data_IF_932445056028
#
_entry.id   IF_932445056028
#
_cell.length_a   1.000
_cell.length_b   1.000
_cell.length_c   1.000
_cell.angle_alpha   90.00
_cell.angle_beta   90.00
_cell.angle_gamma   90.00
#
_symmetry.space_group_name_H-M   'P 1'
#
loop_
_entity.id
_entity.type
_entity.pdbx_description
1 polymer ?
#
# COMPACT_ATOMS: atom_id res chain seq x y z
N UNK A 1 -7.98 16.39 -13.43
CA UNK A 1 -7.85 15.10 -12.61
C UNK A 1 -6.36 15.33 -12.25
N UNK A 2 -5.67 15.74 -12.09
CA UNK A 2 -4.04 15.50 -11.58
C UNK A 2 -3.96 15.36 -10.42
N UNK A 3 -4.62 14.93 -8.66
CA UNK A 3 -4.45 14.62 -7.50
C UNK A 3 -4.60 12.96 -7.30
N UNK A 4 -4.33 12.42 -8.26
CA UNK A 4 -4.19 10.65 -7.94
C UNK A 4 -3.01 10.40 -7.77
N UNK A 5 -1.79 10.75 -8.45
CA UNK A 5 -0.61 10.16 -8.17
C UNK A 5 -0.10 10.79 -6.93
N UNK A 6 -0.47 12.21 -6.23
CA UNK A 6 -0.34 12.89 -4.71
C UNK A 6 -1.28 12.12 -4.10
N UNK A 7 -2.19 11.59 -4.15
CA UNK A 7 -3.45 11.11 -2.84
C UNK A 7 -2.36 9.42 -3.14
N UNK A 8 -2.01 8.71 -4.13
CA UNK A 8 -1.25 7.24 -4.10
C UNK A 8 0.38 7.59 -2.71
N UNK A 9 0.78 8.61 -3.10
CA UNK A 9 1.86 9.05 -2.22
C UNK A 9 1.28 9.56 -0.59
N UNK A 10 0.32 10.48 -0.45
CA UNK A 10 -0.45 10.30 0.88
C UNK A 10 -0.32 8.68 1.72
N UNK A 11 -1.18 7.71 0.55
CA UNK A 11 -1.17 6.52 1.38
C UNK A 11 -0.55 5.89 1.43
N UNK A 12 0.56 5.93 0.65
CA UNK A 12 2.29 5.60 1.08
C UNK A 12 2.36 5.80 2.46
N UNK A 13 2.81 6.89 2.39
CA UNK A 13 2.73 7.67 3.45
C UNK A 13 2.35 7.38 4.97
N UNK A 14 0.69 7.25 4.58
CA UNK A 14 -0.12 6.94 5.95
C UNK A 14 0.22 5.40 6.53
N UNK A 15 0.48 4.70 5.17
CA UNK A 15 1.37 2.93 5.50
C UNK A 15 2.36 3.07 6.34
N UNK A 16 3.24 3.96 5.73
CA UNK A 16 4.24 3.88 6.52
C UNK A 16 4.35 4.56 8.19
N UNK A 17 3.26 5.42 8.24
CA UNK A 17 3.20 5.96 9.38
C UNK A 17 2.11 4.36 10.31
N UNK A 18 1.46 3.57 9.73
CA UNK A 18 0.93 2.46 10.63
C UNK A 18 1.96 1.79 11.24
N UNK A 19 2.89 1.35 9.81
CA UNK A 19 4.56 0.42 10.44
C UNK A 19 5.06 1.04 11.40
N UNK A 20 4.73 2.25 11.70
CA UNK A 20 6.28 2.91 12.82
C UNK A 20 5.21 2.77 13.90
N UNK A 21 3.75 3.19 14.25
CA UNK A 21 3.11 3.13 15.09
C UNK A 21 2.90 1.10 15.71
N UNK A 22 2.62 0.29 14.84
CA UNK A 22 2.68 -0.48 14.80
C UNK A 22 3.91 -1.79 15.40
N UNK A 23 5.21 -1.43 15.44
CA UNK A 23 6.06 -1.05 15.69
C UNK A 23 6.14 -0.61 17.67
N UNK A 24 5.94 0.41 17.37
CA UNK A 24 5.40 1.16 18.43
C UNK A 24 4.75 0.64 19.40
N UNK A 25 3.97 -0.07 19.33
CA UNK A 25 2.65 -1.06 19.86
C UNK A 25 3.31 -2.13 20.51
N UNK A 26 4.22 -2.55 19.12
CA UNK A 26 4.91 -4.00 19.91
C UNK A 26 5.92 -3.94 20.33
N UNK A 27 7.05 -2.57 20.71
CA UNK A 27 7.50 -2.23 21.77
C UNK A 27 7.20 -2.06 23.09
N UNK A 28 5.80 -1.69 23.03
CA UNK A 28 5.00 -1.40 24.49
C UNK A 28 4.34 -3.06 24.96
N UNK A 29 4.39 -4.06 24.12
CA UNK A 29 3.84 -5.79 24.31
C UNK A 29 2.10 -5.18 24.14
N UNK A 30 1.38 -4.37 23.54
CA UNK A 30 0.23 -4.64 23.11
C UNK A 30 0.13 -5.29 21.98
N UNK A 31 0.99 -5.90 21.03
CA UNK A 31 0.81 -6.74 19.97
C UNK A 31 2.01 -7.53 19.70
N UNK A 32 0.84 -9.04 19.47
CA UNK A 32 2.39 -10.01 19.28
C UNK A 32 2.89 -9.68 18.52
N UNK A 33 4.15 -10.95 18.84
CA UNK A 33 5.39 -10.95 16.92
C UNK A 33 4.26 -11.36 16.31
N UNK A 34 3.24 -12.12 15.92
CA UNK A 34 2.33 -12.94 14.99
C UNK A 34 1.59 -12.33 14.56
N UNK A 35 0.98 -11.41 15.18
CA UNK A 35 0.13 -10.32 14.89
C UNK A 35 0.42 -9.33 14.05
N UNK A 36 1.93 -8.51 14.65
CA UNK A 36 2.90 -7.72 13.87
C UNK A 36 2.94 -8.20 12.56
N UNK A 37 3.48 -9.30 12.31
CA UNK A 37 4.12 -9.75 11.38
C UNK A 37 2.66 -10.23 9.98
N UNK A 38 1.79 -10.35 10.72
CA UNK A 38 0.53 -10.49 9.76
C UNK A 38 0.36 -8.91 9.51
N UNK A 39 -0.19 -8.10 10.21
CA UNK A 39 -0.09 -6.53 9.67
C UNK A 39 1.14 -6.03 9.03
N UNK A 40 2.41 -6.52 9.41
CA UNK A 40 3.48 -5.91 8.18
C UNK A 40 3.37 -6.47 6.72
N UNK A 41 2.61 -7.70 6.67
CA UNK A 41 3.17 -8.48 5.72
C UNK A 41 1.74 -7.51 4.43
N UNK A 42 0.26 -7.56 5.46
CA UNK A 42 -0.37 -6.64 5.11
C UNK A 42 0.11 -5.34 4.78
N UNK A 43 0.25 -4.54 4.75
CA UNK A 43 1.40 -3.01 5.22
C UNK A 43 2.13 -3.37 3.16
N UNK A 44 3.30 -4.33 3.42
CA UNK A 44 3.70 -4.65 2.25
C UNK A 44 3.24 -4.87 1.15
N UNK A 45 2.47 -5.73 1.09
CA UNK A 45 1.41 -6.03 -0.05
C UNK A 45 0.66 -4.42 -0.74
N UNK A 46 0.12 -3.44 0.40
CA UNK A 46 -0.84 -2.40 0.23
C UNK A 46 0.24 -1.38 -0.87
N UNK A 47 1.73 -1.09 0.31
CA UNK A 47 2.67 -0.71 -0.59
C UNK A 47 3.57 -1.03 -1.73
N UNK A 48 3.60 -2.11 -2.11
CA UNK A 48 3.74 -2.58 -3.75
C UNK A 48 2.86 -2.04 -4.51
N UNK A 49 1.19 -2.43 -4.46
CA UNK A 49 -0.08 -2.07 -4.77
C UNK A 49 0.20 -0.78 -5.40
N UNK A 50 0.60 0.19 -4.50
CA UNK A 50 0.79 1.93 -4.47
C UNK A 50 2.24 2.00 -5.64
N UNK A 51 3.16 1.31 -5.49
CA UNK A 51 4.42 1.53 -6.48
C UNK A 51 3.83 0.97 -7.99
N UNK A 52 3.19 -0.69 -8.21
CA UNK A 52 3.01 -0.90 -9.02
C UNK A 52 1.66 -0.20 -9.66
N UNK A 53 0.52 0.62 -8.87
CA UNK A 53 -0.17 1.70 -9.80
C UNK A 53 0.66 3.18 -10.50
N UNK A 54 2.10 3.21 -9.73
CA UNK A 54 2.46 4.50 -10.32
C UNK A 54 3.23 4.20 -11.11
N UNK A 55 4.02 2.70 -11.05
CA UNK A 55 4.95 2.61 -12.39
C UNK A 55 4.15 2.25 -13.42
N UNK A 56 2.85 1.36 -13.73
CA UNK A 56 1.72 1.80 -14.13
C UNK A 56 1.50 3.01 -15.15
N UNK A 57 1.13 3.57 -14.53
CA UNK A 57 0.78 5.14 -15.06
C UNK A 57 1.44 6.17 -15.72
N UNK A 58 2.97 5.72 -14.80
CA UNK A 58 4.39 6.25 -15.59
C UNK A 58 4.39 5.77 -17.24
N UNK A 59 3.77 4.58 -16.95
CA UNK A 59 4.34 3.60 -18.19
C UNK A 59 3.41 4.27 -19.52
N UNK A 60 2.10 4.48 -19.17
CA UNK A 60 0.75 4.50 -19.81
C UNK A 60 1.67 5.86 -20.70
N UNK A 61 1.71 7.23 -19.03
CA UNK A 61 2.26 8.27 -19.74
C UNK A 61 3.35 8.47 -20.76
N UNK A 62 4.61 7.70 -20.56
CA UNK A 62 5.67 7.44 -21.45
C UNK A 62 5.35 6.63 -23.09
N UNK A 63 4.01 5.94 -23.11
CA UNK A 63 3.59 5.45 -24.30
C UNK A 63 2.50 6.55 -24.51
N UNK A 64 2.13 7.44 -24.10
CA UNK A 64 1.26 8.81 -24.47
C UNK A 64 -0.33 7.94 -24.52
N UNK A 65 -0.39 6.67 -23.87
CA UNK A 65 -1.42 6.72 -23.43
C UNK A 65 -2.19 7.60 -22.30
N UNK A 66 -3.26 7.13 -21.98
CA UNK A 66 -4.26 7.72 -20.84
C UNK A 66 -3.58 7.23 -19.21
N UNK A 67 -2.80 8.18 -18.57
CA UNK A 67 -2.73 7.30 -17.44
C UNK A 67 -4.10 7.32 -16.23
N UNK A 68 -4.95 7.86 -16.66
CA UNK A 68 -6.01 7.36 -15.99
C UNK A 68 -6.90 5.70 -16.39
N UNK A 69 -6.60 5.06 -17.20
CA UNK A 69 -7.24 4.13 -17.57
C UNK A 69 -6.47 3.10 -17.05
N UNK A 70 -5.38 3.43 -15.78
CA UNK A 70 -4.24 2.56 -15.07
C UNK A 70 -5.37 2.12 -13.81
N UNK A 71 -6.24 0.76 -14.34
CA UNK A 71 -6.71 0.56 -13.09
C UNK A 71 -5.87 -0.68 -11.99
N UNK A 72 -6.01 0.17 -10.71
CA UNK A 72 -5.39 -1.00 -9.43
C UNK A 72 -5.97 -2.07 -9.83
N UNK A 73 -5.15 -2.99 -9.92
CA UNK A 73 -5.57 -4.70 -10.21
C UNK A 73 -5.62 -5.06 -8.94
N UNK A 74 -7.18 -5.10 -8.43
CA UNK A 74 -7.85 -5.48 -7.50
C UNK A 74 -6.63 -6.22 -6.89
N UNK A 75 -6.14 -5.80 -5.32
CA UNK A 75 -5.47 -7.28 -4.53
C UNK A 75 -6.40 -8.66 -4.16
N UNK A 76 -6.30 -9.07 -5.43
CA UNK A 76 -6.99 -10.55 -5.58
C UNK A 76 -6.20 -11.44 -4.49
N UNK A 77 -6.99 -11.83 -3.31
CA UNK A 77 -6.59 -12.87 -2.42
C UNK A 77 -5.20 -11.52 -1.04
N UNK A 78 -5.93 -10.37 -0.57
CA UNK A 78 -5.59 -10.82 0.87
C UNK A 78 -7.01 -10.84 1.58
N UNK A 79 -7.66 -11.83 1.48
CA UNK A 79 -9.08 -12.82 1.94
C UNK A 79 -7.94 -13.25 2.93
N UNK A 80 -8.15 -13.24 3.89
CA UNK A 80 -7.21 -13.78 5.31
C UNK A 80 -6.26 -12.88 5.85
N UNK A 81 -6.32 -12.22 6.92
CA UNK A 81 -6.01 -12.06 8.13
C UNK A 81 -7.54 -11.37 8.96
N UNK A 82 -8.65 -11.82 9.01
CA UNK A 82 -9.56 -11.36 9.85
C UNK A 82 -10.49 -12.46 10.10
N UNK A 83 -9.82 -13.52 10.86
CA UNK A 83 -10.59 -14.37 12.13
C UNK A 83 -9.97 -14.38 13.40
#
# INVERSE_FOLDING_TARGET
>A
MADTDKSIHAHITDLIAEEKDLRARRERGEVSREDETARLQDLEVALDQCWDLLRQRQAKRDAGADPDDAQVRPADVVEKYRN
#
